data_IF_176026359149
#
_entry.id   IF_176026359149
#
_cell.length_a   1.000
_cell.length_b   1.000
_cell.length_c   1.000
_cell.angle_alpha   90.00
_cell.angle_beta   90.00
_cell.angle_gamma   90.00
#
_symmetry.space_group_name_H-M   'P 1'
#
loop_
_entity.id
_entity.type
_entity.pdbx_description
1 polymer ?
#
# COMPACT_ATOMS: atom_id res chain seq x y z
N UNK A 1 17.10 -3.78 12.85
CA UNK A 1 15.39 -4.20 12.37
C UNK A 1 14.59 -2.78 13.31
N UNK A 2 14.24 -2.51 12.68
CA UNK A 2 12.87 -1.19 13.65
C UNK A 2 11.61 -1.03 12.64
N UNK A 3 10.62 -0.92 13.56
CA UNK A 3 8.89 -1.13 13.07
C UNK A 3 8.60 0.42 13.44
N UNK A 4 8.00 1.12 12.64
CA UNK A 4 7.13 2.34 13.08
C UNK A 4 6.32 1.88 12.22
N UNK A 5 4.81 2.28 12.89
CA UNK A 5 3.37 2.42 12.68
C UNK A 5 2.82 3.87 11.91
N UNK A 6 2.80 3.87 10.63
CA UNK A 6 2.42 5.43 10.12
C UNK A 6 1.18 5.90 10.28
N UNK A 7 0.16 4.62 9.93
CA UNK A 7 -0.92 4.66 9.89
C UNK A 7 -1.50 3.93 10.98
N UNK A 8 -3.61 3.49 10.76
CA UNK A 8 -3.99 2.94 11.41
C UNK A 8 -3.35 3.19 12.99
N UNK A 9 -2.89 3.98 13.77
CA UNK A 9 -2.56 4.24 15.27
C UNK A 9 -2.57 5.02 15.77
N UNK A 10 -3.97 4.55 16.58
CA UNK A 10 -4.89 5.32 17.55
C UNK A 10 -6.62 5.18 16.29
N UNK A 11 -6.71 4.84 15.64
CA UNK A 11 -7.31 4.87 14.52
C UNK A 11 -8.04 3.55 13.43
N UNK A 12 -8.63 3.22 12.59
CA UNK A 12 -9.06 2.47 12.08
C UNK A 12 -8.28 2.16 10.81
N UNK A 13 -8.27 3.19 9.98
CA UNK A 13 -8.03 3.16 8.70
C UNK A 13 -6.76 4.03 8.33
N UNK A 14 -6.28 3.71 7.08
CA UNK A 14 -4.92 4.22 6.29
C UNK A 14 -3.61 3.20 7.12
N UNK A 15 -4.28 1.85 7.15
CA UNK A 15 -3.24 0.74 7.90
C UNK A 15 -1.89 1.43 6.62
N UNK A 16 -0.50 1.52 7.53
CA UNK A 16 1.05 1.72 6.65
C UNK A 16 2.06 1.16 8.14
N UNK A 17 2.91 0.16 7.71
CA UNK A 17 4.03 0.01 8.83
C UNK A 17 4.94 0.00 8.17
N UNK A 18 6.05 0.82 8.60
CA UNK A 18 7.20 0.61 8.07
C UNK A 18 8.38 -0.23 8.45
N UNK A 19 8.67 -1.53 7.89
CA UNK A 19 9.86 -1.97 8.61
C UNK A 19 11.03 -1.40 7.97
N UNK A 20 11.84 -1.67 8.88
CA UNK A 20 13.00 -0.94 8.39
C UNK A 20 14.35 -1.78 9.08
N UNK A 21 14.89 -3.10 8.16
CA UNK A 21 15.81 -4.64 8.26
C UNK A 21 16.38 -4.88 7.52
N UNK A 22 17.43 -5.71 7.39
CA UNK A 22 18.56 -5.96 6.46
C UNK A 22 18.87 -5.01 5.53
N UNK A 23 19.06 -3.68 5.67
CA UNK A 23 19.62 -3.04 4.86
C UNK A 23 18.24 -2.47 3.84
N UNK A 24 17.35 -3.12 4.18
CA UNK A 24 16.09 -2.19 3.21
C UNK A 24 14.84 -1.78 3.88
N UNK A 25 13.99 -0.79 3.14
CA UNK A 25 12.86 -0.37 3.69
C UNK A 25 11.82 -0.90 3.04
N UNK A 26 10.85 -1.45 3.75
CA UNK A 26 9.51 -2.38 3.28
C UNK A 26 8.10 -1.81 3.75
N UNK A 27 7.56 -1.59 3.19
CA UNK A 27 5.84 -1.49 3.96
C UNK A 27 5.14 -3.04 3.95
N UNK A 28 4.23 -2.99 5.20
CA UNK A 28 3.31 -3.56 5.61
C UNK A 28 1.67 -2.73 5.13
N UNK A 29 1.09 -2.78 4.13
CA UNK A 29 0.03 -2.04 3.79
C UNK A 29 0.26 -1.08 3.27
N UNK A 30 -0.43 -0.50 2.66
CA UNK A 30 -0.22 1.43 2.52
C UNK A 30 -1.17 1.81 2.10
N UNK A 31 -2.20 1.95 2.96
CA UNK A 31 -3.79 2.45 3.38
C UNK A 31 -4.34 3.48 3.02
N UNK A 32 -5.49 4.14 2.54
CA UNK A 32 -5.77 5.40 2.17
C UNK A 32 -6.89 5.62 3.70
N UNK A 33 -6.64 6.79 4.50
CA UNK A 33 -7.82 7.26 5.52
C UNK A 33 -8.87 7.38 4.97
N UNK A 34 -9.67 7.08 5.40
CA UNK A 34 -11.21 7.35 5.66
C UNK A 34 -11.84 7.73 6.56
N UNK A 35 -13.15 8.50 6.09
CA UNK A 35 -13.88 9.12 7.17
C UNK A 35 -14.63 10.54 6.74
N UNK A 36 -15.69 10.66 7.91
CA UNK A 36 -16.16 11.95 8.01
C UNK A 36 -14.83 13.04 8.67
N UNK A 37 -14.07 12.63 9.49
CA UNK A 37 -13.24 13.84 9.79
C UNK A 37 -12.34 13.38 9.34
N UNK A 38 -11.88 13.82 7.65
CA UNK A 38 -10.44 12.83 6.92
C UNK A 38 -9.26 13.39 7.50
N UNK A 39 -8.30 12.94 8.26
CA UNK A 39 -6.93 12.56 8.76
C UNK A 39 -6.35 12.61 6.90
N UNK A 40 -5.48 12.96 6.96
CA UNK A 40 -4.78 13.10 5.95
C UNK A 40 -4.12 12.01 6.14
N UNK A 41 -3.20 11.00 5.08
CA UNK A 41 -2.20 10.01 5.49
C UNK A 41 -1.06 10.63 5.80
N UNK A 42 -0.48 9.91 7.19
CA UNK A 42 1.01 10.95 7.31
C UNK A 42 1.99 10.31 6.42
N UNK A 43 2.78 11.35 6.27
CA UNK A 43 4.03 11.05 5.17
C UNK A 43 4.92 10.08 6.07
N UNK A 44 5.36 9.64 4.81
CA UNK A 44 6.31 8.54 5.08
C UNK A 44 7.74 8.87 5.35
N UNK A 45 8.45 8.31 6.27
CA UNK A 45 9.57 8.55 6.87
C UNK A 45 10.80 8.45 6.08
N UNK A 46 10.54 7.55 4.99
CA UNK A 46 11.73 7.88 4.02
C UNK A 46 11.26 8.03 2.28
N UNK A 47 12.11 7.91 1.26
CA UNK A 47 11.42 8.75 0.30
C UNK A 47 10.62 7.47 -0.65
N UNK A 48 9.73 7.29 -1.01
CA UNK A 48 9.11 6.26 -2.24
C UNK A 48 9.94 5.28 -2.64
N UNK A 49 10.70 5.84 -3.22
CA UNK A 49 11.82 5.45 -4.41
C UNK A 49 12.42 4.40 -3.49
N UNK A 50 13.15 4.52 -2.06
CA UNK A 50 13.65 4.02 -1.38
C UNK A 50 12.91 2.81 -0.57
N UNK A 51 11.53 2.62 -0.85
CA UNK A 51 11.20 1.06 -0.36
C UNK A 51 11.17 0.28 -1.60
N UNK A 52 11.86 -1.03 -1.15
CA UNK A 52 12.44 -2.46 -1.48
C UNK A 52 11.02 -2.97 -1.90
N UNK A 53 9.72 -3.07 -1.16
CA UNK A 53 8.74 -3.67 -1.07
C UNK A 53 8.06 -3.17 -0.60
N UNK A 54 6.23 -3.96 -0.72
CA UNK A 54 5.12 -3.88 0.42
C UNK A 54 4.60 -5.31 0.04
N UNK A 55 4.83 -5.72 1.58
CA UNK A 55 3.62 -6.49 1.68
C UNK A 55 2.15 -6.03 1.51
N UNK A 56 1.12 -6.96 0.93
CA UNK A 56 -0.11 -6.21 1.45
C UNK A 56 -1.09 -7.40 1.70
N UNK A 57 -1.46 -7.03 2.68
CA UNK A 57 -2.19 -8.23 3.83
C UNK A 57 -3.72 -8.46 2.77
N UNK A 58 -4.30 -7.68 2.21
CA UNK A 58 -5.58 -7.96 1.26
C UNK A 58 -6.24 -6.43 0.75
N UNK A 59 -7.15 -6.41 -0.32
CA UNK A 59 -7.00 -5.45 -1.37
C UNK A 59 -8.08 -4.44 -0.84
N UNK A 60 -8.75 -4.29 0.65
CA UNK A 60 -9.66 -2.74 1.04
C UNK A 60 -8.78 -1.82 0.74
N UNK A 61 -9.61 -0.65 0.40
CA UNK A 61 -9.10 0.62 0.22
C UNK A 61 -7.89 1.30 1.44
N UNK A 62 -8.20 1.08 2.90
CA UNK A 62 -7.88 1.52 3.80
C UNK A 62 -6.18 0.50 4.58
N UNK A 63 -6.03 -0.63 3.56
CA UNK A 63 -4.61 -1.66 3.40
C UNK A 63 -4.28 -0.90 2.14
N UNK A 64 -4.59 -0.78 1.02
CA UNK A 64 -4.26 -1.04 -0.82
C UNK A 64 -4.65 0.47 -1.53
N UNK A 65 -5.19 1.63 -0.89
CA UNK A 65 -5.62 2.44 -1.36
C UNK A 65 -4.50 3.58 -1.53
N UNK A 66 -3.64 3.97 -1.26
CA UNK A 66 -2.44 4.88 -1.40
C UNK A 66 -0.97 4.48 -2.32
N UNK A 67 -1.58 2.79 -2.60
CA UNK A 67 -0.29 1.93 -3.27
C UNK A 67 -0.33 2.94 -4.76
N UNK A 68 -1.48 3.56 -5.64
CA UNK A 68 -0.69 4.32 -6.70
C UNK A 68 -0.15 5.55 -6.49
N UNK A 69 -0.63 6.24 -4.82
CA UNK A 69 0.15 7.54 -4.83
C UNK A 69 1.80 7.12 -4.47
N UNK A 70 2.27 5.93 -4.18
CA UNK A 70 3.52 5.30 -3.79
C UNK A 70 4.35 5.30 -4.76
N UNK A 71 3.52 4.78 -6.01
CA UNK A 71 4.03 4.64 -7.46
C UNK A 71 4.06 5.95 -8.10
N UNK A 72 3.14 6.96 -8.18
CA UNK A 72 3.17 8.49 -8.62
C UNK A 72 4.21 8.94 -7.86
N UNK A 73 4.94 8.85 -6.22
CA UNK A 73 5.80 9.79 -5.99
C UNK A 73 7.31 8.91 -6.30
N UNK A 74 7.44 7.74 -7.08
CA UNK A 74 8.13 7.07 -7.21
C UNK A 74 8.95 5.67 -6.98
N UNK A 75 8.07 5.14 -6.06
CA UNK A 75 7.79 3.59 -5.96
C UNK A 75 8.18 2.72 -7.34
N UNK A 76 9.18 1.90 -6.93
CA UNK A 76 9.42 0.85 -8.55
C UNK A 76 9.75 -0.24 -7.74
N UNK A 77 9.30 -0.88 -6.83
CA UNK A 77 9.63 -1.79 -6.02
C UNK A 77 8.72 -2.94 -6.11
N UNK A 78 8.61 -3.71 -5.43
CA UNK A 78 7.69 -5.10 -6.02
C UNK A 78 6.56 -4.96 -4.82
N UNK A 79 5.29 -5.41 -5.30
CA UNK A 79 4.04 -5.35 -4.22
C UNK A 79 3.85 -6.75 -4.17
N UNK A 80 4.08 -7.28 -3.05
CA UNK A 80 3.69 -8.78 -2.83
C UNK A 80 2.45 -9.00 -2.14
N UNK A 81 1.55 -9.79 -3.02
CA UNK A 81 -0.07 -9.89 -2.53
C UNK A 81 -0.24 -11.12 -2.69
N UNK A 82 -1.31 -12.21 -2.42
CA UNK A 82 -1.90 -13.19 -2.58
C UNK A 82 -2.54 -12.69 -4.23
N UNK A 83 -2.84 -14.16 -4.97
CA UNK A 83 -4.02 -13.93 -6.09
C UNK A 83 -4.92 -13.40 -5.63
N UNK A 84 -5.71 -13.49 -5.14
CA UNK A 84 -7.29 -13.21 -5.05
C UNK A 84 -7.23 -11.52 -4.97
N UNK A 85 -5.80 -11.39 -3.94
CA UNK A 85 -6.24 -10.07 -3.53
C UNK A 85 -5.51 -9.07 -4.72
N UNK A 86 -4.85 -9.52 -5.50
CA UNK A 86 -4.28 -8.98 -7.05
C UNK A 86 -5.61 -8.54 -7.90
N UNK A 87 -6.39 -9.37 -7.88
CA UNK A 87 -7.37 -9.43 -9.20
C UNK A 87 -8.65 -8.52 -8.35
N UNK A 88 -8.68 -8.30 -6.67
CA UNK A 88 -9.34 -7.42 -6.54
C UNK A 88 -8.61 -6.20 -6.45
N UNK A 89 -7.47 -5.81 -6.11
CA UNK A 89 -6.37 -4.51 -6.22
C UNK A 89 -7.22 -4.00 -7.64
N UNK A 90 -6.77 -4.90 -8.92
CA UNK A 90 -7.05 -4.79 -10.22
C UNK A 90 -8.33 -3.73 -10.45
N UNK A 91 -9.62 -4.21 -10.20
CA UNK A 91 -10.59 -3.61 -9.94
C UNK A 91 -10.70 -1.56 -8.83
N UNK A 92 -10.65 -2.47 -7.73
CA UNK A 92 -10.69 -1.16 -6.35
C UNK A 92 -9.28 -0.10 -6.76
N UNK A 93 -8.64 -0.41 -7.32
CA UNK A 93 -7.56 0.82 -7.25
C UNK A 93 -8.15 1.33 -8.51
N UNK A 94 -8.49 0.86 -9.83
CA UNK A 94 -8.61 1.58 -10.72
C UNK A 94 -10.42 2.57 -10.68
N UNK A 95 -11.06 1.27 -10.04
CA UNK A 95 -12.39 2.65 -9.67
C UNK A 95 -11.83 3.46 -8.82
N UNK A 96 -11.56 3.25 -7.35
CA UNK A 96 -10.60 4.91 -6.46
C UNK A 96 -10.45 5.76 -7.48
N UNK A 97 -9.47 4.96 -9.00
CA UNK A 97 -8.91 6.65 -9.27
C UNK A 97 -9.80 7.31 -9.62
N UNK A 98 -10.94 7.03 -10.43
CA UNK A 98 -11.59 7.43 -11.47
C UNK A 98 -12.53 8.22 -10.44
N UNK A 99 -13.19 7.60 -9.30
CA UNK A 99 -13.99 8.32 -8.43
C UNK A 99 -13.01 9.63 -7.92
N UNK A 100 -11.78 9.58 -7.62
CA UNK A 100 -11.06 10.65 -7.25
C UNK A 100 -10.70 11.88 -8.34
N UNK A 101 -10.69 11.39 -9.58
CA UNK A 101 -10.42 12.21 -11.06
C UNK A 101 -11.77 12.49 -11.40
N UNK A 102 -12.75 12.03 -11.50
CA UNK A 102 -13.87 12.41 -11.27
C UNK A 102 -14.56 13.99 -10.25
N UNK A 103 -14.04 13.81 -8.89
CA UNK A 103 -14.20 14.57 -7.76
C UNK A 103 -13.56 15.69 -8.02
N UNK A 104 -12.39 15.49 -8.51
CA UNK A 104 -11.56 16.66 -8.41
C UNK A 104 -11.32 17.53 -9.52
N UNK A 105 -12.45 16.87 -10.81
CA UNK A 105 -12.83 17.79 -12.27
C UNK A 105 -14.54 18.70 -11.04
N UNK A 106 -15.12 17.72 -10.80
CA UNK A 106 -16.52 18.27 -10.41
C UNK A 106 -16.16 20.03 -8.93
N UNK A 107 -14.99 19.18 -8.08
CA UNK A 107 -14.28 20.43 -7.25
C UNK A 107 -14.31 21.64 -8.30
N UNK A 108 -13.51 21.36 -9.32
CA UNK A 108 -12.78 22.72 -10.14
C UNK A 108 -13.73 23.09 -11.64
N UNK A 109 -14.58 22.62 -11.10
CA UNK A 109 -15.66 23.37 -12.02
C UNK A 109 -16.51 24.21 -10.91
N UNK A 110 -16.44 24.09 -9.90
CA UNK A 110 -16.73 25.15 -9.14
C UNK A 110 -16.18 25.99 -8.12
N UNK A 111 -14.93 25.24 -8.21
CA UNK A 111 -13.63 26.60 -8.07
C UNK A 111 -13.21 27.33 -8.85
N UNK A 112 -13.66 26.91 -10.52
CA UNK A 112 -13.52 28.17 -11.39
C UNK A 112 -14.61 29.17 -11.30
N UNK A 113 -15.68 28.98 -11.06
CA UNK A 113 -16.77 29.41 -11.01
C UNK A 113 -16.89 30.71 -9.28
N UNK A 114 -16.25 30.18 -8.71
CA UNK A 114 -15.79 31.13 -7.53
C UNK A 114 -14.41 31.85 -7.71
N UNK A 115 -13.67 31.45 -8.73
CA UNK A 115 -12.25 32.37 -8.47
C UNK A 115 -10.99 31.59 -7.63
N UNK A 116 -11.67 30.47 -7.62
CA UNK A 116 -10.42 29.63 -6.69
C UNK A 116 -9.41 29.02 -7.49
N UNK A 117 -8.06 28.21 -7.00
CA UNK A 117 -7.35 27.47 -7.61
C UNK A 117 -7.77 26.25 -7.51
N UNK A 118 -7.49 25.51 -8.69
CA UNK A 118 -7.90 23.95 -9.02
C UNK A 118 -6.96 23.18 -7.61
N UNK A 119 -7.58 21.94 -7.68
CA UNK A 119 -6.58 20.94 -6.96
C UNK A 119 -6.66 19.40 -7.86
N UNK A 120 -5.64 18.89 -8.00
CA UNK A 120 -5.20 17.49 -8.33
C UNK A 120 -6.05 16.28 -7.35
N UNK A 121 -6.25 15.56 -8.01
CA UNK A 121 -6.79 13.97 -7.26
C UNK A 121 -5.25 13.25 -6.88
N UNK A 122 -5.60 12.59 -5.33
CA UNK A 122 -4.48 12.38 -4.75
C UNK A 122 -3.59 11.96 -6.19
N UNK A 123 -4.20 10.80 -6.99
CA UNK A 123 -3.91 10.27 -7.90
C UNK A 123 -4.67 9.87 -8.98
N UNK A 124 -3.95 9.55 -10.72
CA UNK A 124 -4.79 8.64 -11.48
C UNK A 124 -5.06 7.60 -12.16
N UNK A 125 -5.45 7.23 -12.75
CA UNK A 125 -6.04 5.54 -13.25
C UNK A 125 -4.23 5.28 -14.48
N UNK A 126 -3.45 6.44 -14.72
CA UNK A 126 -2.20 5.98 -15.01
C UNK A 126 -1.26 5.46 -13.97
N UNK A 127 -1.43 6.15 -12.83
CA UNK A 127 -0.71 5.76 -11.31
C UNK A 127 -1.08 4.11 -10.80
N UNK A 128 -2.57 4.30 -10.85
CA UNK A 128 -3.04 2.99 -10.32
C UNK A 128 -2.70 1.95 -11.18
N UNK A 129 -2.76 2.00 -13.03
CA UNK A 129 -2.20 0.79 -13.92
C UNK A 129 -0.74 0.42 -13.78
N UNK A 130 -0.10 1.94 -13.16
CA UNK A 130 1.76 1.65 -12.91
C UNK A 130 1.60 0.68 -12.00
N UNK A 131 1.48 0.96 -10.58
CA UNK A 131 1.60 -0.14 -9.43
C UNK A 131 0.44 -1.38 -9.76
N UNK A 132 0.11 -1.59 -10.56
CA UNK A 132 -0.50 -2.94 -10.91
C UNK A 132 0.19 -3.73 -11.46
N UNK A 133 1.25 -3.27 -12.39
CA UNK A 133 2.18 -4.02 -12.92
C UNK A 133 3.05 -4.32 -11.63
N UNK A 134 3.38 -3.57 -10.83
CA UNK A 134 4.68 -3.77 -9.87
C UNK A 134 4.25 -5.03 -8.38
N UNK A 135 3.06 -5.59 -8.94
CA UNK A 135 2.13 -6.84 -8.02
C UNK A 135 2.70 -8.52 -8.48
N UNK A 136 3.11 -8.90 -7.43
CA UNK A 136 3.66 -10.17 -7.63
C UNK A 136 2.92 -11.19 -6.56
N UNK A 137 1.78 -11.61 -7.59
CA UNK A 137 1.08 -12.76 -6.70
C UNK A 137 1.74 -13.89 -6.18
N UNK A 138 1.36 -14.48 -4.60
CA UNK A 138 2.27 -15.48 -3.83
C UNK A 138 0.79 -16.18 -3.57
N UNK A 139 1.58 -17.67 -3.56
CA UNK A 139 0.34 -18.73 -3.02
C UNK A 139 0.18 -18.50 -1.49
N UNK A 140 -0.85 -19.04 -1.30
CA UNK A 140 -0.85 -19.40 0.54
C UNK A 140 0.01 -19.88 0.71
N UNK A 141 0.67 -20.51 2.55
CA UNK A 141 1.30 -20.96 2.90
C UNK A 141 2.81 -21.67 1.77
N UNK A 142 3.31 -20.78 1.32
CA UNK A 142 4.40 -20.83 0.59
C UNK A 142 5.41 -19.46 0.69
N UNK A 143 6.50 -19.96 1.07
CA UNK A 143 7.40 -18.91 1.76
C UNK A 143 8.48 -18.77 0.36
N UNK A 144 8.48 -17.24 0.55
CA UNK A 144 9.49 -16.92 -0.96
C UNK A 144 10.36 -16.03 -0.43
N UNK A 145 11.42 -15.79 -0.96
CA UNK A 145 12.42 -14.60 -0.79
C UNK A 145 11.82 -13.72 -1.40
N UNK A 146 11.79 -12.26 -0.60
CA UNK A 146 11.30 -11.60 -1.39
C UNK A 146 12.33 -9.78 -1.23
N UNK A 147 13.91 -10.60 -0.62
CA UNK A 147 15.07 -9.62 -0.56
C UNK A 147 15.83 -10.12 0.04
N UNK A 148 17.46 -10.19 0.43
CA UNK A 148 18.06 -10.58 0.94
C UNK A 148 17.98 -10.48 2.03
N UNK A 149 17.96 -11.76 2.99
CA UNK A 149 17.36 -11.61 4.72
C UNK A 149 16.17 -11.71 4.95
N UNK A 150 15.16 -11.45 4.41
CA UNK A 150 13.65 -11.18 4.33
C UNK A 150 13.08 -12.46 3.22
N UNK A 151 12.14 -12.83 3.82
CA UNK A 151 11.67 -14.17 3.66
C UNK A 151 9.65 -13.73 3.72
N UNK A 152 8.67 -13.94 3.12
CA UNK A 152 7.40 -13.87 3.22
C UNK A 152 6.72 -15.33 2.84
N UNK A 153 6.02 -14.78 3.70
CA UNK A 153 4.72 -15.88 3.63
C UNK A 153 3.08 -15.82 4.09
N UNK A 154 2.51 -15.81 3.21
CA UNK A 154 0.78 -15.84 2.99
C UNK A 154 0.08 -16.45 3.71
N UNK A 155 -0.80 -16.14 5.27
CA UNK A 155 -1.25 -17.10 5.67
C UNK A 155 -2.79 -17.03 5.64
N UNK A 156 -4.05 -17.54 5.06
CA UNK A 156 -5.49 -16.92 5.39
C UNK A 156 -5.91 -17.29 6.49
N UNK A 157 -6.82 -15.74 6.51
CA UNK A 157 -7.13 -15.24 7.51
C UNK A 157 -8.84 -15.44 7.73
N UNK A 158 -9.40 -15.87 6.47
CA UNK A 158 -10.51 -15.75 6.19
C UNK A 158 -11.43 -14.13 6.39
N UNK A 159 -10.77 -12.87 6.25
CA UNK A 159 -11.36 -12.09 6.25
C UNK A 159 -12.12 -11.38 5.25
N UNK A 160 -11.50 -11.59 4.10
CA UNK A 160 -11.86 -11.14 2.45
C UNK A 160 -11.29 -12.00 1.60
N UNK A 161 -11.41 -12.41 0.60
CA UNK A 161 -11.32 -13.20 -0.81
C UNK A 161 -10.05 -12.64 -0.92
N UNK A 162 -8.73 -13.73 -0.30
CA UNK A 162 -7.26 -13.27 -0.92
C UNK A 162 -6.54 -12.42 0.59
N UNK A 163 -7.13 -12.32 1.57
CA UNK A 163 -6.63 -11.48 2.51
C UNK A 163 -6.02 -12.58 3.40
N UNK A 164 -4.47 -12.25 4.02
CA UNK A 164 -3.83 -12.79 4.56
C UNK A 164 -3.24 -12.29 5.69
N UNK A 165 -3.02 -13.50 6.67
CA UNK A 165 -1.63 -13.01 7.68
C UNK A 165 -0.66 -12.57 7.10
N UNK A 166 0.60 -11.53 7.02
CA UNK A 166 2.02 -11.53 6.64
C UNK A 166 2.75 -12.18 7.36
N UNK A 167 3.52 -13.29 7.13
CA UNK A 167 4.95 -13.51 8.21
C UNK A 167 6.00 -13.70 7.43
N UNK A 168 6.78 -12.88 8.32
CA UNK A 168 8.27 -12.41 7.41
C UNK A 168 9.16 -12.79 8.44
N UNK A 169 10.28 -13.61 7.84
CA UNK A 169 11.76 -13.97 8.48
C UNK A 169 12.73 -13.08 7.77
N UNK A 170 12.92 -12.46 9.29
CA UNK A 170 14.34 -11.49 8.82
C UNK A 170 16.04 -11.74 9.49
N UNK A 171 16.49 -12.12 8.61
CA UNK A 171 17.93 -12.47 9.19
C UNK A 171 18.57 -11.22 8.98
N UNK A 172 19.41 -10.61 10.30
CA UNK A 172 20.12 -9.92 10.06
C UNK A 172 21.54 -10.41 10.69
N UNK A 173 22.24 -10.13 10.37
CA UNK A 173 24.04 -10.59 11.51
C UNK A 173 24.10 -12.38 11.94
N UNK A 174 23.33 -12.75 11.34
CA UNK A 174 23.48 -14.32 11.42
C UNK A 174 22.16 -15.14 12.53
N UNK A 175 21.38 -13.74 12.88
CA UNK A 175 20.21 -14.07 13.43
C UNK A 175 18.55 -13.98 12.84
N UNK A 176 17.61 -14.98 12.94
CA UNK A 176 16.77 -14.68 12.42
C UNK A 176 15.59 -14.69 12.99
N UNK A 177 15.25 -13.50 12.98
CA UNK A 177 13.68 -13.30 13.89
C UNK A 177 12.64 -13.69 12.85
N UNK A 178 11.17 -13.87 13.32
CA UNK A 178 9.96 -13.67 12.74
C UNK A 178 9.01 -12.54 13.35
N UNK A 179 8.07 -12.19 12.20
CA UNK A 179 7.54 -11.39 12.37
C UNK A 179 6.35 -11.51 11.85
N UNK A 180 4.52 -11.43 12.51
CA UNK A 180 3.65 -12.07 12.42
C UNK A 180 2.74 -10.54 12.27
#
# INVERSE_FOLDING_TARGET
MKLTFIGAAHEVTGSCTLLECCGGNFLIDYGMEQGVNVFENAPLPVLPGQIDAVFLTHAHIDHSGMLPKLYKDGFRGKVYATQATENLCRIMLMDSANIQMSDAEWINRKAARAGRASIEPVYTTEDAAGVLQLLRPCSYGERIKAAEGVDVRFTDVGHLLGAACVELWLTEGGETRKLV
#
